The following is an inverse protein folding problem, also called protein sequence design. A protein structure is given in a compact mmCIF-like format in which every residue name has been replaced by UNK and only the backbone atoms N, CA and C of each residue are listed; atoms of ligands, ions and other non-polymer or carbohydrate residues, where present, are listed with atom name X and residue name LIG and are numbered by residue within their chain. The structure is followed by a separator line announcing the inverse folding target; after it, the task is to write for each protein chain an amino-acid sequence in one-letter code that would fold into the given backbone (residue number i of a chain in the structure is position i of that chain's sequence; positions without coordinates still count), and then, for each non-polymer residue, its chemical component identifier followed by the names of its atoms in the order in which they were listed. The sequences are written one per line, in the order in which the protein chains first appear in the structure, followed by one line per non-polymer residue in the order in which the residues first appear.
data_IF_346378815379
#
_entry.id   IF_346378815379
#
_cell.length_a   1.000
_cell.length_b   1.000
_cell.length_c   1.000
_cell.angle_alpha   90.00
_cell.angle_beta   90.00
_cell.angle_gamma   90.00
#
_symmetry.space_group_name_H-M   'P 1'
#
loop_
_entity.id
_entity.type
_entity.pdbx_description
1 polymer ?
#
# COMPACT_ATOMS: atom_id res chain seq x y z
N UNK A 1 -40.56 14.32 4.07
CA UNK A 1 -40.57 12.97 2.96
C UNK A 1 -38.93 12.58 3.14
N UNK A 2 -38.87 11.77 4.04
CA UNK A 2 -37.63 11.60 4.83
C UNK A 2 -37.58 10.21 3.84
N UNK A 3 -36.12 10.25 3.63
CA UNK A 3 -34.89 8.74 3.45
C UNK A 3 -33.76 9.07 2.87
N UNK A 4 -33.09 9.55 3.72
CA UNK A 4 -31.39 9.66 3.62
C UNK A 4 -30.83 8.06 3.67
N UNK A 5 -30.09 7.84 2.52
CA UNK A 5 -29.39 6.24 2.77
C UNK A 5 -27.86 6.82 2.41
N UNK A 6 -27.30 6.82 2.76
CA UNK A 6 -25.80 6.48 2.85
C UNK A 6 -25.34 5.73 2.26
N UNK A 7 -24.33 5.14 1.40
CA UNK A 7 -23.81 3.79 0.46
C UNK A 7 -22.59 3.89 1.05
N UNK A 8 -22.47 2.98 1.65
CA UNK A 8 -20.94 2.43 2.30
C UNK A 8 -20.44 1.47 1.44
N UNK A 9 -19.50 0.88 1.29
CA UNK A 9 -18.86 0.08 0.17
C UNK A 9 -18.73 -1.13 1.86
N UNK A 10 -19.98 -2.11 1.69
CA UNK A 10 -20.12 -3.20 2.70
C UNK A 10 -19.59 -4.16 1.87
N UNK A 11 -18.18 -4.88 2.28
CA UNK A 11 -17.77 -6.20 2.02
C UNK A 11 -18.36 -7.28 2.62
N UNK A 12 -19.42 -7.78 2.17
CA UNK A 12 -19.96 -8.98 2.55
C UNK A 12 -18.85 -10.26 2.70
N UNK A 13 -18.02 -10.03 3.67
CA UNK A 13 -16.87 -11.47 3.86
C UNK A 13 -17.55 -12.70 4.31
N UNK A 14 -18.17 -13.37 3.41
CA UNK A 14 -18.13 -15.03 3.76
C UNK A 14 -17.34 -15.93 4.62
N UNK A 15 -16.95 -15.18 5.96
CA UNK A 15 -16.34 -16.12 6.90
C UNK A 15 -17.63 -16.22 8.15
N UNK A 16 -18.12 -17.64 7.38
CA UNK A 16 -19.08 -18.11 8.77
C UNK A 16 -18.68 -19.64 8.89
N UNK A 17 -18.05 -19.94 9.52
CA UNK A 17 -17.92 -21.60 9.93
C UNK A 17 -18.21 -21.41 11.77
N UNK A 18 -18.54 -20.81 12.06
CA UNK A 18 -18.80 -20.70 13.48
C UNK A 18 -20.58 -20.70 14.02
N UNK A 19 -20.98 -22.40 13.82
CA UNK A 19 -22.50 -22.55 14.53
C UNK A 19 -23.00 -23.79 14.88
N UNK A 20 -21.83 -24.60 13.53
CA UNK A 20 -22.52 -26.26 13.53
C UNK A 20 -21.96 -27.40 14.03
N UNK A 21 -22.71 -27.31 15.31
CA UNK A 21 -21.96 -28.74 16.27
C UNK A 21 -21.92 -29.72 15.12
N UNK A 22 -20.73 -30.31 14.93
CA UNK A 22 -20.77 -31.59 13.44
C UNK A 22 -20.06 -32.68 14.56
N UNK A 23 -20.44 -33.54 15.04
CA UNK A 23 -19.75 -34.68 16.07
C UNK A 23 -19.29 -35.54 14.86
N UNK A 24 -17.99 -34.71 14.58
CA UNK A 24 -16.88 -35.79 13.20
C UNK A 24 -16.35 -35.04 12.47
N UNK A 25 -15.21 -33.95 13.04
CA UNK A 25 -13.86 -33.43 12.13
C UNK A 25 -13.06 -34.62 12.05
N UNK A 26 -12.84 -35.63 11.76
CA UNK A 26 -11.67 -36.53 11.38
C UNK A 26 -11.01 -35.59 10.65
N UNK A 27 -9.68 -34.61 11.22
CA UNK A 27 -8.32 -34.22 10.34
C UNK A 27 -8.40 -32.81 10.46
N UNK A 28 -7.66 -32.24 10.89
CA UNK A 28 -5.90 -32.38 11.03
C UNK A 28 -5.21 -31.31 11.63
N UNK A 29 -4.53 -31.89 12.54
CA UNK A 29 -2.87 -31.45 12.89
C UNK A 29 -2.28 -30.21 13.11
N UNK A 30 -2.38 -30.27 14.53
CA UNK A 30 -1.27 -29.03 15.23
C UNK A 30 -0.77 -28.49 14.45
N UNK A 31 -0.15 -27.13 14.14
CA UNK A 31 0.86 -26.55 13.79
C UNK A 31 2.37 -27.31 14.25
N UNK A 32 2.68 -28.09 13.20
CA UNK A 32 4.01 -28.41 13.04
C UNK A 32 5.29 -27.27 14.06
N UNK A 33 6.25 -28.05 14.39
CA UNK A 33 7.64 -26.83 14.68
C UNK A 33 7.83 -26.18 12.88
N UNK A 34 8.15 -24.43 13.43
CA UNK A 34 7.94 -23.94 12.09
C UNK A 34 9.22 -24.44 11.74
N UNK A 35 10.03 -25.26 10.95
CA UNK A 35 10.64 -25.48 9.75
C UNK A 35 11.21 -23.92 9.18
N UNK A 36 12.03 -23.34 9.54
CA UNK A 36 12.63 -22.11 8.76
C UNK A 36 12.43 -21.92 7.70
N UNK A 37 12.15 -21.32 6.77
CA UNK A 37 12.12 -21.80 5.28
C UNK A 37 13.36 -20.67 4.99
N UNK A 38 13.74 -21.50 3.74
CA UNK A 38 15.54 -21.52 3.43
C UNK A 38 15.98 -20.09 3.04
N UNK A 39 14.83 -19.42 2.63
CA UNK A 39 14.70 -18.15 2.09
C UNK A 39 14.47 -16.97 2.90
N UNK A 40 14.04 -17.37 4.18
CA UNK A 40 14.07 -16.56 6.14
C UNK A 40 15.32 -16.58 6.53
N UNK A 41 15.57 -18.16 6.53
CA UNK A 41 17.39 -17.98 6.78
C UNK A 41 18.10 -17.38 5.80
N UNK A 42 18.36 -17.31 4.44
CA UNK A 42 19.07 -16.48 3.71
C UNK A 42 18.45 -14.71 4.04
N UNK A 43 17.46 -14.26 4.63
CA UNK A 43 16.93 -13.24 4.93
C UNK A 43 17.44 -12.93 5.82
N UNK A 44 17.34 -13.18 6.93
CA UNK A 44 17.93 -12.66 8.80
C UNK A 44 19.39 -12.85 8.28
N UNK A 45 20.34 -13.73 7.97
CA UNK A 45 21.72 -13.73 7.79
C UNK A 45 21.96 -12.53 6.84
N UNK A 46 21.46 -12.05 5.74
CA UNK A 46 21.81 -11.00 5.21
C UNK A 46 21.49 -9.89 5.39
N UNK A 47 20.15 -9.71 5.92
CA UNK A 47 20.23 -8.39 6.95
C UNK A 47 21.09 -8.61 8.13
N UNK A 48 21.42 -9.73 9.30
CA UNK A 48 22.58 -9.37 9.97
C UNK A 48 24.22 -8.52 9.31
N UNK A 49 24.08 -9.63 8.44
CA UNK A 49 25.52 -8.55 7.19
C UNK A 49 24.86 -7.04 7.31
N UNK A 50 23.72 -6.85 6.81
CA UNK A 50 23.92 -5.15 6.61
C UNK A 50 23.94 -4.43 8.24
N UNK A 51 23.07 -5.00 8.91
CA UNK A 51 23.09 -4.29 10.12
C UNK A 51 24.72 -4.17 10.83
N UNK A 52 25.44 -5.23 10.43
CA UNK A 52 26.59 -5.20 11.31
C UNK A 52 28.00 -4.04 10.09
N UNK A 53 27.02 -3.70 9.07
CA UNK A 53 27.76 -2.86 8.43
C UNK A 53 28.76 -3.11 7.28
N UNK A 54 28.95 -4.91 7.41
CA UNK A 54 29.70 -6.03 6.07
C UNK A 54 28.89 -4.96 4.60
N UNK A 55 27.86 -4.84 5.01
CA UNK A 55 27.26 -4.50 3.18
C UNK A 55 26.95 -2.73 3.86
N UNK A 56 26.99 -1.53 3.55
CA UNK A 56 27.26 -0.75 3.97
C UNK A 56 26.37 0.09 3.05
N UNK A 57 25.54 1.01 3.47
CA UNK A 57 24.59 1.64 2.81
C UNK A 57 24.99 2.62 1.19
N UNK A 58 24.56 2.14 0.19
CA UNK A 58 24.41 1.94 -1.35
C UNK A 58 25.71 1.38 -1.71
N UNK A 59 25.98 0.07 -0.87
CA UNK A 59 26.81 -1.04 -1.47
C UNK A 59 25.84 -1.83 -2.67
N UNK A 60 26.29 -2.53 -3.71
CA UNK A 60 25.57 -3.68 -4.51
C UNK A 60 25.67 -5.10 -3.44
N UNK A 61 24.19 -5.47 -3.81
CA UNK A 61 24.69 -6.73 -3.03
C UNK A 61 24.82 -7.93 -4.25
N UNK A 62 25.38 -9.34 -4.02
CA UNK A 62 25.22 -9.60 -5.42
C UNK A 62 23.87 -10.38 -6.12
N UNK A 63 24.24 -10.99 -7.18
CA UNK A 63 23.40 -10.81 -8.07
C UNK A 63 22.30 -12.15 -7.71
N UNK A 64 20.96 -12.19 -7.80
CA UNK A 64 20.26 -13.46 -7.87
C UNK A 64 21.19 -14.61 -8.34
N UNK A 65 21.56 -14.50 -9.54
CA UNK A 65 22.44 -15.65 -9.91
C UNK A 65 23.53 -16.25 -8.96
N UNK A 66 24.66 -15.38 -8.49
CA UNK A 66 25.37 -15.12 -7.91
C UNK A 66 25.45 -15.98 -6.45
N UNK A 67 24.13 -15.02 -6.14
CA UNK A 67 23.32 -15.77 -4.51
C UNK A 67 23.04 -16.79 -4.29
N UNK A 68 22.25 -17.43 -5.73
CA UNK A 68 21.83 -18.76 -5.67
C UNK A 68 22.86 -19.92 -5.72
N UNK A 69 24.28 -19.43 -6.58
CA UNK A 69 25.13 -20.29 -6.60
C UNK A 69 26.26 -20.27 -5.29
N UNK A 70 26.69 -19.27 -4.59
CA UNK A 70 27.43 -19.35 -3.43
C UNK A 70 26.31 -19.99 -2.15
N UNK A 71 25.00 -19.74 -2.17
CA UNK A 71 24.81 -20.36 -1.12
C UNK A 71 23.86 -21.67 -1.60
N UNK A 72 24.05 -22.29 -2.58
CA UNK A 72 22.99 -23.43 -3.29
C UNK A 72 22.08 -23.89 -2.91
N UNK A 73 21.13 -22.33 -3.37
CA UNK A 73 19.69 -22.26 -3.28
C UNK A 73 18.98 -22.16 -4.51
N UNK A 74 17.78 -22.42 -4.85
CA UNK A 74 17.11 -21.99 -6.00
C UNK A 74 17.04 -20.65 -6.02
N UNK A 75 17.09 -20.60 -7.45
CA UNK A 75 16.36 -18.75 -8.08
C UNK A 75 15.25 -18.10 -7.36
N UNK A 76 14.07 -18.92 -7.38
CA UNK A 76 13.19 -18.67 -6.80
C UNK A 76 13.20 -18.36 -4.77
N UNK A 77 13.89 -19.15 -4.26
CA UNK A 77 14.55 -19.17 -2.82
C UNK A 77 14.88 -17.80 -2.56
N UNK A 78 15.99 -17.36 -3.28
CA UNK A 78 16.42 -16.02 -3.37
C UNK A 78 15.97 -14.60 -3.65
N UNK A 79 15.07 -14.94 -4.72
CA UNK A 79 13.95 -14.11 -5.32
C UNK A 79 13.20 -13.45 -4.04
N UNK A 80 12.62 -14.37 -3.58
CA UNK A 80 12.04 -14.58 -2.35
C UNK A 80 12.51 -13.76 -0.85
N UNK A 81 14.16 -14.11 -0.47
CA UNK A 81 14.46 -13.70 0.03
C UNK A 81 14.87 -11.97 0.02
N UNK A 82 15.16 -12.00 -1.40
CA UNK A 82 15.45 -10.19 -1.56
C UNK A 82 14.24 -9.24 -1.94
N UNK A 83 12.95 -10.09 -2.22
CA UNK A 83 11.26 -9.76 -2.01
C UNK A 83 11.30 -9.42 -0.19
N UNK A 84 11.78 -10.15 0.41
CA UNK A 84 11.30 -10.42 1.69
C UNK A 84 12.39 -8.99 2.57
N UNK A 85 13.57 -8.74 1.81
CA UNK A 85 14.40 -7.65 2.43
C UNK A 85 14.33 -5.87 1.60
N UNK A 86 13.44 -6.43 0.63
CA UNK A 86 13.08 -4.86 -0.28
C UNK A 86 11.19 -4.58 0.73
N UNK A 87 10.78 -5.37 1.20
CA UNK A 87 10.28 -5.25 1.85
C UNK A 87 10.05 -4.94 3.07
N UNK A 88 10.78 -5.09 3.55
CA UNK A 88 11.84 -4.60 4.97
C UNK A 88 12.98 -3.34 4.89
N UNK A 89 12.70 -2.48 3.14
CA UNK A 89 13.14 -1.33 3.21
C UNK A 89 14.86 -1.78 3.58
N UNK A 90 15.38 -2.64 3.75
CA UNK A 90 16.76 -3.14 4.09
C UNK A 90 17.63 -2.82 2.50
N UNK A 91 17.07 -3.29 1.38
CA UNK A 91 17.39 -3.45 0.06
C UNK A 91 16.53 -2.43 -1.00
N UNK A 92 16.96 -2.00 -1.89
CA UNK A 92 16.58 -1.36 -3.26
C UNK A 92 16.53 -2.00 -4.55
N UNK A 93 15.97 -2.15 -5.67
CA UNK A 93 16.21 -2.58 -6.43
C UNK A 93 16.36 -1.58 -7.39
N UNK A 94 17.61 -1.32 -8.57
CA UNK A 94 17.93 0.08 -9.70
C UNK A 94 17.48 -0.59 -10.73
N UNK A 95 16.78 -0.19 -11.45
CA UNK A 95 16.28 -0.96 -12.89
C UNK A 95 17.83 -1.34 -13.51
N UNK A 96 17.86 -2.03 -14.54
CA UNK A 96 19.47 -2.74 -15.12
C UNK A 96 20.56 -2.55 -14.19
N UNK A 97 20.69 -2.07 -12.72
CA UNK A 97 22.10 -1.96 -11.95
C UNK A 97 21.64 -3.12 -11.25
N UNK A 98 20.69 -3.86 -10.86
CA UNK A 98 20.60 -4.98 -9.67
C UNK A 98 20.57 -4.47 -8.34
N UNK A 99 20.61 -5.03 -6.99
CA UNK A 99 19.78 -4.79 -6.32
C UNK A 99 21.12 -3.98 -4.99
N UNK A 100 20.73 -3.41 -4.36
CA UNK A 100 21.45 -2.01 -3.06
C UNK A 100 21.21 -2.00 -2.09
N UNK A 101 21.95 -2.28 -1.06
CA UNK A 101 21.89 -1.84 0.48
C UNK A 101 21.16 -0.59 0.50
N UNK A 102 20.14 -0.19 0.78
CA UNK A 102 19.20 0.81 0.85
C UNK A 102 19.97 2.01 2.17
N UNK A 103 20.13 3.09 1.81
CA UNK A 103 21.05 3.94 3.12
C UNK A 103 19.48 3.99 3.65
N UNK A 104 19.68 3.57 5.39
CA UNK A 104 19.10 4.35 5.98
C UNK A 104 19.49 5.96 6.48
N UNK A 105 18.28 6.25 6.06
CA UNK A 105 18.21 7.86 6.56
C UNK A 105 17.87 7.77 7.94
N UNK A 106 19.25 7.13 9.25
CA UNK A 106 18.96 7.39 10.66
C UNK A 106 18.75 8.88 10.70
N UNK A 107 17.98 9.58 10.10
CA UNK A 107 17.50 11.07 10.24
C UNK A 107 16.08 10.22 11.30
N UNK A 108 16.56 10.22 12.54
CA UNK A 108 16.05 9.83 13.67
C UNK A 108 15.16 10.97 13.63
N UNK A 109 14.12 11.85 13.50
CA UNK A 109 13.83 12.88 13.95
C UNK A 109 13.32 13.48 15.27
N UNK A 110 14.14 14.42 15.72
CA UNK A 110 13.94 14.31 17.36
C UNK A 110 12.42 14.62 17.81
N UNK A 111 12.47 13.63 18.46
CA UNK A 111 11.21 13.81 19.31
C UNK A 111 10.29 15.20 19.44
N UNK A 112 9.26 15.05 19.28
CA UNK A 112 8.66 16.73 19.35
C UNK A 112 8.45 16.97 20.39
N UNK A 113 8.35 18.21 20.68
CA UNK A 113 8.52 18.61 22.53
C UNK A 113 6.77 18.67 22.77
N UNK A 114 6.76 18.57 23.88
CA UNK A 114 4.40 18.15 24.48
C UNK A 114 4.56 19.83 24.34
N UNK A 115 3.22 19.72 23.20
CA UNK A 115 2.52 21.60 23.15
C UNK A 115 2.14 21.73 24.45
N UNK A 116 2.47 22.82 24.79
CA UNK A 116 1.64 23.72 26.16
C UNK A 116 1.00 24.85 25.56
N UNK A 117 -0.25 24.30 24.69
CA UNK A 117 -1.16 25.65 24.63
C UNK A 117 -2.11 26.22 25.85
N UNK A 118 -2.05 28.09 25.95
CA UNK A 118 -3.52 28.37 26.56
C UNK A 118 -4.29 27.53 26.94
N UNK A 119 -4.96 27.79 28.25
CA UNK A 119 -5.74 26.88 29.27
C UNK A 119 -6.84 27.74 28.98
N UNK A 120 -6.23 29.07 28.73
CA UNK A 120 -7.77 29.81 29.15
C UNK A 120 -8.32 29.79 27.18
N UNK A 121 -9.94 29.51 28.35
CA UNK A 121 -10.89 29.87 26.63
C UNK A 121 -10.52 31.01 25.47
N UNK A 122 -10.35 30.58 24.82
CA UNK A 122 -10.74 31.46 23.85
C UNK A 122 -12.06 31.75 22.70
N UNK A 123 -12.43 33.18 22.58
CA UNK A 123 -13.34 33.43 21.34
C UNK A 123 -12.47 32.31 20.32
N UNK A 124 -13.21 31.93 19.48
CA UNK A 124 -13.17 31.07 18.36
C UNK A 124 -14.32 31.32 16.88
N UNK A 125 -13.96 32.08 16.22
CA UNK A 125 -14.93 31.97 14.90
C UNK A 125 -14.58 30.68 13.70
N UNK A 126 -16.32 30.05 13.75
CA UNK A 126 -15.79 29.24 12.67
C UNK A 126 -15.36 29.64 11.55
N UNK A 127 -15.53 30.97 11.32
CA UNK A 127 -14.81 31.61 10.22
C UNK A 127 -13.40 31.69 9.74
N UNK A 128 -13.43 31.47 11.11
CA UNK A 128 -11.50 32.19 11.41
C UNK A 128 -11.11 30.50 11.50
N UNK A 129 -11.31 29.21 11.87
CA UNK A 129 -10.90 28.01 11.90
C UNK A 129 -10.99 27.44 10.40
N UNK A 130 -11.83 27.67 9.73
CA UNK A 130 -12.17 27.64 8.11
C UNK A 130 -11.40 28.04 7.49
N UNK A 131 -10.92 29.31 7.68
CA UNK A 131 -9.75 30.35 6.97
C UNK A 131 -8.07 29.69 7.84
N UNK A 132 -7.81 29.51 8.31
CA UNK A 132 -7.01 28.93 9.25
C UNK A 132 -6.79 27.26 8.30
N UNK A 133 -7.88 26.76 8.51
CA UNK A 133 -7.57 25.16 7.81
C UNK A 133 -7.14 24.61 6.39
N UNK A 134 -7.70 26.21 5.81
CA UNK A 134 -7.53 26.11 4.43
C UNK A 134 -6.34 26.88 3.93
N UNK A 135 -5.66 27.75 4.70
CA UNK A 135 -4.28 28.65 4.49
C UNK A 135 -3.37 26.99 4.87
N UNK A 136 -3.65 26.64 6.07
CA UNK A 136 -2.56 25.45 6.15
C UNK A 136 -2.92 24.61 5.56
N UNK A 137 -3.71 23.87 4.97
CA UNK A 137 -3.66 23.20 3.90
C UNK A 137 -3.11 22.91 2.45
N UNK A 138 -2.67 24.43 2.58
CA UNK A 138 -1.76 24.83 0.92
C UNK A 138 -0.52 24.99 1.58
N UNK A 139 -0.06 24.98 2.72
CA UNK A 139 1.57 25.12 3.22
C UNK A 139 2.37 23.86 2.86
N UNK A 140 3.20 24.06 1.93
CA UNK A 140 3.64 23.03 1.59
C UNK A 140 5.07 22.06 2.86
N UNK A 141 4.97 23.27 4.13
CA UNK A 141 5.81 22.76 5.30
C UNK A 141 5.38 22.00 6.15
N UNK A 142 3.83 21.62 6.18
CA UNK A 142 2.86 21.19 7.09
C UNK A 142 2.56 19.69 6.29
N UNK A 143 2.89 18.53 7.20
CA UNK A 143 1.81 17.55 6.94
C UNK A 143 0.79 17.26 7.28
N UNK A 144 -0.14 17.04 5.97
CA UNK A 144 -1.67 16.92 6.25
C UNK A 144 -2.71 15.89 6.95
N UNK A 145 -2.64 16.38 8.19
CA UNK A 145 -3.28 15.24 8.81
C UNK A 145 -4.93 15.90 8.73
N UNK A 146 -5.38 16.74 8.55
CA UNK A 146 -6.58 17.60 8.92
C UNK A 146 -7.59 17.40 7.89
N UNK A 147 -7.18 17.06 6.75
CA UNK A 147 -7.50 17.14 5.18
C UNK A 147 -7.39 15.52 4.97
N UNK A 148 -8.59 14.85 4.23
CA UNK A 148 -8.13 13.57 3.52
C UNK A 148 -7.47 13.83 1.98
N UNK A 149 -6.83 14.52 2.24
CA UNK A 149 -5.53 14.96 0.44
C UNK A 149 -4.56 13.78 0.41
N UNK A 150 -4.35 13.17 -0.71
CA UNK A 150 -3.59 11.86 -0.86
C UNK A 150 -2.60 13.05 -1.51
N UNK A 151 -1.01 12.52 -0.93
CA UNK A 151 0.01 13.22 -1.36
C UNK A 151 0.09 13.16 -2.76
N UNK A 152 0.43 14.35 -3.52
CA UNK A 152 0.64 14.24 -4.42
C UNK A 152 1.72 14.34 -5.47
N UNK A 153 2.80 13.27 -5.61
CA UNK A 153 4.00 13.31 -5.87
C UNK A 153 3.84 13.49 -7.69
N UNK A 154 4.86 14.67 -7.93
CA UNK A 154 5.49 14.79 -9.63
C UNK A 154 4.77 13.68 -10.29
N UNK A 155 5.82 12.37 -9.91
CA UNK A 155 5.84 11.05 -10.68
C UNK A 155 4.27 10.56 -10.81
N UNK A 156 3.47 10.81 -10.28
CA UNK A 156 2.38 10.23 -10.03
C UNK A 156 1.74 10.94 -10.28
N UNK A 157 1.33 11.94 -10.67
CA UNK A 157 0.34 13.35 -11.71
C UNK A 157 1.02 12.67 -13.08
N UNK A 158 2.62 12.74 -13.90
CA UNK A 158 2.71 12.76 -14.52
C UNK A 158 2.46 11.42 -15.60
N UNK A 159 2.02 10.25 -14.39
CA UNK A 159 1.52 8.91 -15.07
C UNK A 159 -0.25 9.05 -15.30
N UNK A 160 -0.67 10.00 -14.63
CA UNK A 160 -1.84 10.15 -14.37
C UNK A 160 -2.28 11.19 -15.94
N UNK A 161 -1.49 12.12 -16.06
CA UNK A 161 -1.67 12.93 -17.09
C UNK A 161 -1.73 12.26 -18.70
N UNK A 162 -0.24 11.43 -18.09
CA UNK A 162 -0.59 10.33 -19.65
C UNK A 162 -1.35 9.68 -19.83
N UNK A 163 -2.03 9.10 -18.87
CA UNK A 163 -3.27 7.83 -19.53
C UNK A 163 -4.28 8.97 -19.48
N UNK A 164 -4.83 10.04 -19.44
CA UNK A 164 -5.90 10.74 -19.52
C UNK A 164 -5.58 11.28 -21.26
N UNK A 165 -4.37 11.51 -21.25
CA UNK A 165 -4.30 12.29 -22.76
C UNK A 165 -4.38 11.05 -23.92
N UNK A 166 -3.59 9.79 -23.51
CA UNK A 166 -4.18 8.43 -23.86
C UNK A 166 -6.01 8.33 -24.31
N UNK A 167 -5.90 8.31 -23.01
CA UNK A 167 -7.42 7.97 -23.15
C UNK A 167 -8.24 8.55 -24.13
N UNK A 168 -8.14 9.78 -24.12
CA UNK A 168 -8.56 10.89 -25.02
C UNK A 168 -8.66 11.33 -26.08
N UNK A 169 -7.23 10.60 -26.99
CA UNK A 169 -6.60 10.69 -28.31
C UNK A 169 -7.14 9.36 -28.59
N UNK A 170 -7.38 8.10 -27.76
CA UNK A 170 -7.72 6.83 -28.34
C UNK A 170 -9.84 6.55 -28.60
N UNK A 171 -10.39 7.61 -27.67
CA UNK A 171 -11.93 7.44 -27.60
C UNK A 171 -12.53 8.63 -27.89
N UNK A 172 -11.71 10.32 -27.89
CA UNK A 172 -12.25 11.08 -28.90
C UNK A 172 -13.37 11.26 -27.75
N UNK A 173 -14.46 11.73 -28.87
CA UNK A 173 -15.39 12.18 -28.28
C UNK A 173 -16.46 10.75 -27.08
N UNK A 174 -16.18 9.58 -27.20
CA UNK A 174 -16.52 8.38 -26.37
C UNK A 174 -16.00 8.84 -24.79
N UNK A 175 -14.62 9.29 -25.17
CA UNK A 175 -14.24 9.43 -23.58
C UNK A 175 -14.73 10.84 -22.37
N UNK A 176 -15.75 11.48 -23.43
CA UNK A 176 -16.58 12.04 -22.75
C UNK A 176 -17.79 11.80 -22.21
N UNK A 177 -18.71 10.78 -22.94
CA UNK A 177 -19.87 10.36 -22.65
C UNK A 177 -20.04 9.44 -21.27
N UNK A 178 -21.28 10.00 -20.61
CA UNK A 178 -21.51 10.11 -19.09
C UNK A 178 -22.14 8.72 -19.07
N UNK A 179 -21.38 7.61 -18.28
CA UNK A 179 -21.32 5.85 -17.84
C UNK A 179 -22.85 5.87 -16.68
N UNK A 180 -23.72 5.42 -17.31
CA UNK A 180 -25.09 4.55 -16.86
C UNK A 180 -24.25 3.52 -15.31
N UNK A 181 -25.00 3.81 -14.06
CA UNK A 181 -24.69 2.36 -13.36
C UNK A 181 -24.76 0.81 -14.18
N UNK A 182 -23.64 -0.04 -14.16
CA UNK A 182 -23.19 -0.21 -12.66
C UNK A 182 -21.90 0.59 -13.31
N UNK A 183 -21.47 1.57 -14.14
CA UNK A 183 -20.34 2.15 -14.62
C UNK A 183 -19.39 1.27 -15.87
N UNK A 184 -18.03 1.38 -16.22
CA UNK A 184 -17.57 1.01 -16.95
C UNK A 184 -16.83 0.07 -16.67
N UNK A 185 -17.17 -1.27 -17.60
CA UNK A 185 -17.26 -2.63 -17.35
C UNK A 185 -15.51 -2.30 -17.58
N UNK A 186 -14.66 -2.74 -18.44
CA UNK A 186 -13.63 -2.75 -18.17
C UNK A 186 -12.40 -2.60 -17.04
N UNK A 187 -12.75 -0.92 -16.28
CA UNK A 187 -13.07 0.07 -14.98
C UNK A 187 -13.26 -1.27 -13.67
N UNK A 188 -14.44 -1.87 -13.77
CA UNK A 188 -15.30 -3.07 -12.51
C UNK A 188 -13.90 -4.35 -12.93
N UNK A 189 -13.25 -4.83 -14.00
CA UNK A 189 -12.52 -5.86 -13.65
C UNK A 189 -11.19 -5.48 -13.49
N UNK A 190 -10.59 -4.56 -13.83
CA UNK A 190 -9.59 -3.90 -13.49
C UNK A 190 -9.81 -3.39 -11.97
N UNK A 191 -10.41 -3.27 -11.33
CA UNK A 191 -10.60 -3.04 -10.01
C UNK A 191 -11.07 -4.14 -9.04
N UNK A 192 -11.66 -5.45 -9.69
CA UNK A 192 -11.92 -7.22 -8.93
C UNK A 192 -10.01 -7.68 -8.99
N UNK A 193 -9.60 -7.27 -9.96
CA UNK A 193 -8.20 -7.83 -10.14
C UNK A 193 -7.61 -7.14 -9.20
N UNK A 194 -7.41 -5.98 -9.14
CA UNK A 194 -6.73 -5.23 -7.98
C UNK A 194 -7.04 -5.76 -6.13
N UNK A 195 -8.17 -6.09 -5.70
CA UNK A 195 -8.95 -6.61 -4.90
C UNK A 195 -8.66 -7.69 -4.65
N UNK A 196 -8.13 -8.31 -5.58
CA UNK A 196 -7.43 -10.08 -5.31
C UNK A 196 -6.04 -9.70 -4.54
N UNK A 197 -5.43 -9.08 -5.11
CA UNK A 197 -4.17 -8.67 -4.16
C UNK A 197 -4.26 -8.34 -3.18
N UNK A 198 -5.33 -7.27 -2.94
CA UNK A 198 -5.72 -6.53 -1.17
C UNK A 198 -5.86 -7.98 -0.61
N UNK A 199 -6.69 -9.13 -1.33
CA UNK A 199 -7.08 -10.33 -0.03
C UNK A 199 -8.35 -10.33 -0.41
N UNK A 200 -9.45 -9.28 -1.02
CA UNK A 200 -10.66 -10.00 -1.23
C UNK A 200 -11.04 -10.54 -2.61
N UNK A 201 -12.19 -11.31 -2.49
CA UNK A 201 -12.64 -12.22 -3.79
C UNK A 201 -14.16 -11.57 -4.20
N UNK A 202 -13.97 -10.57 -5.11
CA UNK A 202 -14.90 -9.72 -5.75
C UNK A 202 -14.84 -10.31 -7.45
N UNK A 203 -16.16 -10.42 -7.84
CA UNK A 203 -16.33 -10.48 -9.40
C UNK A 203 -16.79 -9.07 -9.86
N UNK A 204 -16.88 -8.93 -11.11
CA UNK A 204 -16.45 -7.20 -12.00
C UNK A 204 -18.12 -6.85 -11.17
N UNK A 205 -19.24 -7.50 -11.09
CA UNK A 205 -20.64 -8.00 -11.03
C UNK A 205 -20.88 -7.26 -9.52
N UNK A 206 -20.17 -7.59 -8.34
CA UNK A 206 -19.60 -6.92 -7.30
C UNK A 206 -19.46 -5.36 -7.32
N UNK A 207 -19.45 -5.19 -8.11
CA UNK A 207 -18.53 -3.47 -8.00
C UNK A 207 -19.36 -2.66 -8.95
N UNK A 208 -19.94 -1.92 -8.22
CA UNK A 208 -20.70 -0.45 -8.62
C UNK A 208 -19.26 1.05 -8.35
N UNK A 209 -19.82 1.79 -9.80
CA UNK A 209 -18.74 2.60 -9.67
C UNK A 209 -19.66 4.12 -9.07
N UNK A 210 -18.52 4.53 -8.24
CA UNK A 210 -19.87 5.96 -7.51
C UNK A 210 -18.43 7.12 -8.26
N UNK A 211 -18.77 8.87 -7.35
CA UNK A 211 -17.87 9.26 -7.75
C UNK A 211 -17.76 9.71 -6.09
N UNK A 212 -17.48 9.06 -5.03
CA UNK A 212 -17.53 9.14 -3.79
C UNK A 212 -18.30 8.30 -3.11
N UNK A 213 -17.99 7.82 -1.52
CA UNK A 213 -18.33 7.75 -0.48
C UNK A 213 -19.09 8.74 0.42
N UNK A 214 -20.50 8.46 0.93
CA UNK A 214 -20.62 9.38 2.12
C UNK A 214 -21.29 8.67 2.78
#
# INVERSE_FOLDING_TARGET
MQITRSVTITVYDRINCAGLNIPNCYGCMSPANPKILRYQELTERLAELIHQGTYPPGTRIPSVRQMSGQQNLSISTVLQAYSLLERRRLIESRPQSGYYVRARTEERLPEPEISSPRRDPSLVSLHELVMMLMRDSANPNLVQLGAALPHLDSRLIQIINQNIVKIIRQQGVNAHQYQFRPGLDALRVQIAQRMVTAGCQLSPGDILITSGGT
#
